data_IF_241541925942
#
_entry.id   IF_241541925942
#
_cell.length_a   1.000
_cell.length_b   1.000
_cell.length_c   1.000
_cell.angle_alpha   90.00
_cell.angle_beta   90.00
_cell.angle_gamma   90.00
#
_symmetry.space_group_name_H-M   'P 1'
#
loop_
_entity.id
_entity.type
_entity.pdbx_description
1 polymer ?
#
# COMPACT_ATOMS: atom_id res chain seq x y z
N UNK A 1 6.60 -10.88 6.55
CA UNK A 1 6.95 -12.41 6.61
C UNK A 1 7.18 -12.79 8.26
N UNK A 2 6.37 -14.46 8.06
CA UNK A 2 6.14 -14.71 9.38
C UNK A 2 7.97 -14.92 10.34
N UNK A 3 7.87 -13.78 11.29
CA UNK A 3 8.56 -13.75 12.64
C UNK A 3 8.26 -15.01 13.16
N UNK A 4 8.19 -16.54 12.69
CA UNK A 4 7.87 -17.49 13.41
C UNK A 4 8.92 -17.94 14.75
N UNK A 5 9.09 -16.96 15.51
CA UNK A 5 10.05 -16.46 16.38
C UNK A 5 10.42 -17.68 17.75
N UNK A 6 9.09 -18.14 18.03
CA UNK A 6 9.06 -19.32 19.17
C UNK A 6 7.48 -20.00 18.73
N UNK A 7 7.42 -21.00 19.23
CA UNK A 7 5.73 -21.68 19.49
C UNK A 7 4.96 -20.87 19.82
N UNK A 8 5.56 -19.69 20.65
CA UNK A 8 4.46 -18.83 21.60
C UNK A 8 4.22 -16.78 21.33
N UNK A 9 4.86 -17.14 19.91
CA UNK A 9 4.74 -15.50 19.03
C UNK A 9 3.47 -15.48 18.59
N UNK A 10 2.16 -16.25 18.61
CA UNK A 10 1.03 -15.70 18.02
C UNK A 10 0.18 -16.09 19.45
N UNK A 11 0.16 -15.93 20.46
CA UNK A 11 -0.83 -15.13 21.53
C UNK A 11 -1.42 -14.21 21.92
N UNK A 12 -2.54 -14.45 21.68
CA UNK A 12 -3.33 -12.97 21.92
C UNK A 12 -3.42 -12.33 23.00
N UNK A 13 -2.86 -10.73 22.68
CA UNK A 13 -3.15 -9.89 23.72
C UNK A 13 -4.10 -9.80 24.79
N UNK A 14 -3.21 -9.77 26.15
CA UNK A 14 -3.93 -9.87 27.35
C UNK A 14 -5.16 -8.85 27.36
N UNK A 15 -5.38 -7.70 26.51
CA UNK A 15 -6.58 -6.82 26.84
C UNK A 15 -6.77 -7.08 24.84
N UNK A 16 -8.18 -6.06 24.87
CA UNK A 16 -8.28 -6.01 23.40
C UNK A 16 -7.78 -4.76 22.73
N UNK A 17 -7.26 -4.35 21.83
CA UNK A 17 -7.08 -3.50 21.09
C UNK A 17 -8.15 -2.11 21.02
N UNK A 18 -7.15 -1.14 21.20
CA UNK A 18 -7.77 0.13 21.06
C UNK A 18 -8.17 0.14 19.24
N UNK A 19 -9.42 1.47 19.07
CA UNK A 19 -10.00 1.54 18.26
C UNK A 19 -8.20 1.89 16.60
N UNK A 20 -7.71 3.03 17.12
CA UNK A 20 -6.69 3.42 16.75
C UNK A 20 -5.30 2.22 16.68
N UNK A 21 -5.06 1.12 17.25
CA UNK A 21 -4.53 0.17 17.52
C UNK A 21 -4.94 -0.89 16.85
N UNK A 22 -6.49 -1.20 16.51
CA UNK A 22 -6.85 -2.18 14.77
C UNK A 22 -6.62 -1.31 13.75
N UNK A 23 -6.72 0.11 13.64
CA UNK A 23 -6.32 0.88 12.31
C UNK A 23 -5.18 0.52 11.70
N UNK A 24 -3.96 0.72 12.91
CA UNK A 24 -2.49 0.34 13.04
C UNK A 24 -2.19 -0.50 12.51
N UNK A 25 -2.80 -1.90 12.85
CA UNK A 25 -2.83 -3.61 12.59
C UNK A 25 -3.28 -3.74 11.22
N UNK A 26 -4.46 -2.91 10.36
CA UNK A 26 -5.07 -3.15 9.02
C UNK A 26 -4.02 -2.38 8.20
N UNK A 27 -3.52 -1.47 8.81
CA UNK A 27 -2.20 -0.74 8.12
C UNK A 27 -1.25 -1.93 7.80
N UNK A 28 -0.62 -2.34 8.96
CA UNK A 28 0.51 -3.31 8.39
C UNK A 28 0.45 -4.73 7.86
N UNK A 29 -1.14 -5.27 8.15
CA UNK A 29 -1.86 -6.32 7.12
C UNK A 29 -1.54 -6.06 5.57
N UNK A 30 -1.92 -4.66 4.87
CA UNK A 30 -1.89 -4.41 3.92
C UNK A 30 -0.31 -3.91 3.40
N UNK A 31 0.40 -3.78 4.73
CA UNK A 31 1.73 -3.56 4.23
C UNK A 31 2.36 -5.31 3.77
N UNK A 32 1.93 -5.89 4.41
CA UNK A 32 2.34 -7.47 4.25
C UNK A 32 2.30 -8.06 3.26
N UNK A 33 0.90 -8.01 2.83
CA UNK A 33 0.11 -8.66 1.66
C UNK A 33 1.39 -7.91 0.11
N UNK A 34 1.66 -6.19 0.72
CA UNK A 34 2.84 -6.15 -0.40
C UNK A 34 4.03 -6.66 -0.54
N UNK A 35 4.42 -6.74 0.58
CA UNK A 35 6.24 -7.48 1.07
C UNK A 35 5.40 -9.15 0.20
N UNK A 36 4.44 -9.78 0.33
CA UNK A 36 4.47 -11.14 0.18
C UNK A 36 4.00 -11.12 -1.43
N UNK A 37 3.57 -10.17 -2.66
CA UNK A 37 3.63 -9.95 -3.83
C UNK A 37 4.52 -9.94 -4.47
N UNK A 38 5.48 -9.50 -3.65
CA UNK A 38 7.31 -9.00 -4.29
C UNK A 38 8.01 -9.84 -3.92
N UNK A 39 8.09 -10.49 -2.72
CA UNK A 39 8.28 -12.06 -2.45
C UNK A 39 8.51 -13.28 -3.53
N UNK A 40 7.53 -13.12 -3.56
CA UNK A 40 6.43 -14.48 -4.72
C UNK A 40 7.17 -13.92 -6.13
N UNK A 41 6.51 -13.01 -6.44
CA UNK A 41 7.49 -12.25 -7.65
C UNK A 41 8.45 -12.10 -7.86
N UNK A 42 9.50 -12.15 -6.89
CA UNK A 42 10.98 -11.80 -7.41
C UNK A 42 11.76 -13.09 -7.20
N UNK A 43 11.22 -13.96 -6.52
CA UNK A 43 11.32 -15.45 -6.11
C UNK A 43 11.06 -16.59 -8.15
N UNK A 44 9.96 -16.32 -8.19
CA UNK A 44 9.25 -16.93 -9.38
C UNK A 44 10.43 -16.69 -10.64
N UNK A 45 11.10 -14.74 -10.84
CA UNK A 45 11.55 -14.23 -11.42
C UNK A 45 12.72 -15.23 -11.69
N UNK A 46 13.59 -15.12 -10.48
CA UNK A 46 14.77 -15.95 -10.07
C UNK A 46 15.24 -17.39 -9.91
N UNK A 47 13.91 -18.50 -10.30
CA UNK A 47 14.39 -19.77 -10.51
C UNK A 47 13.52 -20.64 -11.57
N UNK A 48 14.17 -21.70 -12.02
CA UNK A 48 13.44 -22.31 -13.35
C UNK A 48 12.42 -23.05 -13.72
N UNK A 49 12.17 -23.32 -12.38
CA UNK A 49 11.17 -24.32 -11.60
C UNK A 49 9.45 -24.12 -12.65
N UNK A 50 8.96 -24.56 -13.63
CA UNK A 50 8.16 -24.10 -14.09
C UNK A 50 6.70 -24.37 -12.71
N UNK A 51 6.69 -25.17 -12.43
CA UNK A 51 5.84 -25.38 -11.58
C UNK A 51 5.31 -24.48 -10.35
N UNK A 52 6.75 -24.34 -9.87
CA UNK A 52 6.93 -23.34 -9.03
C UNK A 52 6.73 -21.86 -9.09
N UNK A 53 7.08 -21.80 -10.10
CA UNK A 53 6.74 -20.46 -10.97
C UNK A 53 5.09 -19.35 -10.72
N UNK A 54 4.50 -21.30 -11.44
CA UNK A 54 3.28 -20.63 -11.77
C UNK A 54 2.37 -20.49 -10.52
N UNK A 55 2.68 -21.05 -9.48
CA UNK A 55 2.26 -21.10 -8.21
C UNK A 55 2.39 -20.05 -7.21
N UNK A 56 3.71 -19.58 -7.78
CA UNK A 56 4.03 -18.69 -6.92
C UNK A 56 3.67 -17.28 -7.66
N UNK A 57 2.65 -16.79 -8.86
CA UNK A 57 2.63 -15.92 -9.88
C UNK A 57 0.84 -15.92 -9.62
N UNK A 58 0.03 -17.17 -9.14
CA UNK A 58 -1.15 -17.27 -8.66
C UNK A 58 -0.93 -17.05 -7.30
N UNK A 59 -0.03 -17.03 -6.30
CA UNK A 59 -0.25 -16.56 -4.50
C UNK A 59 -0.09 -15.22 -5.05
N UNK A 60 0.67 -14.82 -5.98
CA UNK A 60 0.99 -13.23 -5.70
C UNK A 60 -0.20 -12.52 -6.45
N UNK A 61 -1.04 -13.08 -7.57
CA UNK A 61 -2.31 -12.37 -7.74
C UNK A 61 -3.29 -12.21 -6.39
N UNK A 62 -3.52 -13.34 -5.96
CA UNK A 62 -4.27 -13.65 -4.35
C UNK A 62 -4.42 -12.33 -3.71
N UNK A 63 -2.86 -12.20 -3.08
CA UNK A 63 -2.34 -11.07 -1.96
C UNK A 63 -3.02 -9.60 -2.73
N UNK A 64 -2.75 -9.68 -4.19
CA UNK A 64 -3.73 -8.19 -4.62
C UNK A 64 -5.03 -8.43 -4.33
N UNK A 65 -5.53 -9.20 -4.63
CA UNK A 65 -7.41 -9.39 -3.76
C UNK A 65 -7.20 -8.96 -2.56
N UNK A 66 -6.08 -9.38 -1.60
CA UNK A 66 -6.18 -9.96 0.37
C UNK A 66 -5.60 -8.10 0.30
N UNK A 67 -4.94 -7.02 -0.65
CA UNK A 67 -4.44 -6.03 -0.20
C UNK A 67 -5.53 -5.14 -0.56
N UNK A 68 -6.65 -5.69 -1.20
CA UNK A 68 -7.80 -4.89 -1.59
C UNK A 68 -9.01 -4.80 -0.63
N UNK A 69 -9.02 -6.03 -0.08
CA UNK A 69 -9.91 -6.41 0.83
C UNK A 69 -9.35 -5.54 2.18
N UNK A 70 -8.27 -5.56 2.69
CA UNK A 70 -7.77 -4.60 3.82
C UNK A 70 -7.87 -3.52 3.48
N UNK A 71 -8.01 -3.05 2.32
CA UNK A 71 -7.63 -1.41 1.74
C UNK A 71 -9.58 -1.36 2.03
N UNK A 72 -10.51 -2.05 1.48
CA UNK A 72 -11.35 -1.46 1.82
C UNK A 72 -12.19 -1.56 3.25
N UNK A 73 -11.66 -2.95 4.17
CA UNK A 73 -11.61 -2.44 5.61
C UNK A 73 -11.19 -1.47 6.16
N UNK A 74 -9.66 -0.96 5.53
CA UNK A 74 -9.37 0.22 6.49
C UNK A 74 -10.11 1.53 6.32
N UNK A 75 -10.94 1.38 4.92
CA UNK A 75 -11.95 2.58 4.31
C UNK A 75 -13.14 2.67 5.67
N UNK A 76 -13.31 1.64 6.37
CA UNK A 76 -14.38 1.63 7.16
C UNK A 76 -14.04 2.09 8.36
N UNK A 77 -12.95 1.60 9.05
CA UNK A 77 -12.50 1.87 10.03
C UNK A 77 -11.70 3.46 10.24
N UNK A 78 -11.25 4.03 9.26
CA UNK A 78 -10.83 5.41 8.99
C UNK A 78 -11.53 6.39 8.07
N UNK A 79 -12.45 6.62 8.03
CA UNK A 79 -12.86 7.19 6.65
C UNK A 79 -12.74 8.83 6.17
N UNK A 80 -11.69 9.11 7.13
CA UNK A 80 -11.18 10.49 7.16
C UNK A 80 -10.15 10.36 6.21
N UNK A 81 -9.43 9.16 6.48
CA UNK A 81 -7.86 8.98 5.84
C UNK A 81 -8.20 8.78 4.25
N UNK A 82 -9.38 8.90 3.87
CA UNK A 82 -10.22 8.49 2.44
C UNK A 82 -9.50 10.06 1.81
N UNK A 83 -9.79 10.91 2.54
CA UNK A 83 -9.38 12.40 2.24
C UNK A 83 -8.41 12.97 1.73
N UNK A 84 -7.21 12.11 2.38
CA UNK A 84 -5.24 11.94 1.86
C UNK A 84 -5.47 10.95 1.07
N UNK A 85 -5.92 10.06 0.18
CA UNK A 85 -5.83 9.22 -0.33
C UNK A 85 -6.43 9.63 -1.91
N UNK A 86 -7.16 10.15 -1.82
CA UNK A 86 -8.26 11.16 -3.31
C UNK A 86 -7.09 12.15 -3.42
N UNK A 87 -7.00 12.78 -2.30
CA UNK A 87 -5.32 14.26 -2.28
C UNK A 87 -4.51 13.64 -3.45
N UNK A 88 -3.45 12.67 -2.82
CA UNK A 88 -2.32 11.94 -3.48
C UNK A 88 -3.11 11.35 -4.93
N UNK A 89 -4.08 10.88 -4.92
CA UNK A 89 -4.67 10.61 -6.68
C UNK A 89 -4.54 12.01 -7.38
N UNK A 90 -5.53 13.01 -7.13
CA UNK A 90 -5.27 13.93 -7.54
C UNK A 90 -3.88 14.81 -7.98
N UNK A 91 -2.73 14.78 -7.18
CA UNK A 91 -1.43 15.07 -7.02
C UNK A 91 -0.88 14.06 -8.62
N UNK A 92 -0.76 12.70 -8.50
CA UNK A 92 -0.35 11.97 -9.44
C UNK A 92 -1.17 12.17 -10.74
N UNK A 93 -2.18 12.08 -10.70
CA UNK A 93 -3.33 12.11 -12.43
C UNK A 93 -2.62 14.17 -12.72
N UNK A 94 -2.34 15.23 -11.90
CA UNK A 94 -1.63 16.24 -12.22
C UNK A 94 -0.28 15.90 -12.70
N UNK A 95 0.65 14.86 -12.35
CA UNK A 95 1.79 14.61 -12.94
C UNK A 95 1.54 13.96 -14.27
N UNK A 96 0.94 13.17 -14.49
CA UNK A 96 0.56 12.48 -15.52
C UNK A 96 -0.23 13.44 -17.02
N UNK A 97 -0.94 14.43 -16.24
CA UNK A 97 -1.30 15.37 -17.61
C UNK A 97 -0.31 16.21 -17.85
N UNK A 98 1.28 16.65 -17.56
CA UNK A 98 2.14 17.09 -17.78
C UNK A 98 3.09 16.61 -18.55
N UNK A 99 3.30 14.78 -18.79
CA UNK A 99 3.71 14.44 -19.46
C UNK A 99 3.39 13.52 -20.31
N UNK A 100 1.64 13.82 -20.90
CA UNK A 100 1.06 13.27 -21.63
C UNK A 100 1.25 14.50 -23.19
N UNK A 101 1.78 14.04 -24.17
CA UNK A 101 2.09 14.43 -25.31
C UNK A 101 1.16 15.19 -26.49
N UNK A 102 0.32 15.86 -25.23
CA UNK A 102 -0.84 16.31 -26.07
C UNK A 102 -1.67 17.41 -25.21
N UNK A 103 -1.14 17.89 -23.76
CA UNK A 103 -1.64 18.41 -22.98
C UNK A 103 -1.59 19.97 -22.94
N UNK A 104 -2.83 20.85 -23.03
CA UNK A 104 -2.87 22.19 -22.73
C UNK A 104 -2.41 22.71 -21.68
N UNK A 105 -1.45 23.03 -21.66
CA UNK A 105 -1.33 23.76 -20.17
C UNK A 105 -2.68 24.14 -19.56
N UNK A 106 -3.22 24.25 -18.23
CA UNK A 106 -4.44 24.83 -17.67
C UNK A 106 -3.82 26.64 -17.42
N UNK A 107 -3.84 27.37 -17.57
CA UNK A 107 -3.70 28.56 -17.07
C UNK A 107 -4.06 28.70 -15.29
N UNK A 108 -2.56 28.79 -14.47
CA UNK A 108 -2.75 29.37 -13.57
C UNK A 108 -4.02 29.39 -12.44
N UNK A 109 -3.59 28.09 -11.70
CA UNK A 109 -4.94 28.19 -10.29
C UNK A 109 -4.11 29.06 -9.28
N UNK A 110 -3.97 29.60 -8.80
CA UNK A 110 -3.42 29.93 -7.83
C UNK A 110 -2.87 29.18 -6.16
N UNK A 111 -1.86 29.48 -6.31
CA UNK A 111 -1.16 28.90 -5.26
C UNK A 111 -1.77 29.70 -3.52
N UNK A 112 -2.85 29.22 -3.06
CA UNK A 112 -3.20 29.48 -1.91
C UNK A 112 -1.86 28.26 -1.05
N UNK A 113 -1.30 28.69 0.09
CA UNK A 113 -0.48 28.36 0.17
C UNK A 113 -0.97 27.61 1.34
N UNK A 114 0.39 26.69 1.85
CA UNK A 114 0.38 25.66 3.24
C UNK A 114 1.62 24.34 2.46
N UNK A 115 2.76 24.40 2.60
CA UNK A 115 3.73 23.52 2.03
C UNK A 115 4.08 22.35 3.07
N UNK A 116 3.65 21.44 2.52
CA UNK A 116 4.77 20.04 3.18
C UNK A 116 4.54 18.86 1.95
N UNK A 117 5.43 18.91 0.63
CA UNK A 117 6.17 18.48 -0.12
C UNK A 117 7.12 17.36 0.21
N UNK A 118 7.03 15.80 -0.35
CA UNK A 118 8.46 14.84 0.20
C UNK A 118 9.63 15.38 -0.35
N UNK A 119 9.42 16.43 -0.16
CA UNK A 119 11.21 16.80 -0.75
C UNK A 119 12.27 17.63 0.61
N UNK A 120 11.76 18.09 1.38
CA UNK A 120 12.10 18.89 2.48
C UNK A 120 13.13 18.56 3.67
N UNK A 121 13.64 17.38 3.12
CA UNK A 121 14.58 16.51 4.04
C UNK A 121 16.17 16.24 3.12
N UNK A 122 16.50 17.22 2.56
CA UNK A 122 18.26 17.22 1.87
C UNK A 122 18.85 18.28 2.59
N UNK A 123 20.26 17.90 3.55
CA UNK A 123 21.08 18.26 4.16
C UNK A 123 20.75 19.67 5.28
#
# INVERSE_FOLDING_TARGET
MPEFATAFSGMNSDRKLSHSELVRAIRLMIADEYEAIQVYTQLAESIDNTLAKEVLLDIADEERVHAGEFLRLLQELDPDEMKFYAEGAAEVEAEIAKISPGGTSPATAEKKGGATTIGSMKE
#
